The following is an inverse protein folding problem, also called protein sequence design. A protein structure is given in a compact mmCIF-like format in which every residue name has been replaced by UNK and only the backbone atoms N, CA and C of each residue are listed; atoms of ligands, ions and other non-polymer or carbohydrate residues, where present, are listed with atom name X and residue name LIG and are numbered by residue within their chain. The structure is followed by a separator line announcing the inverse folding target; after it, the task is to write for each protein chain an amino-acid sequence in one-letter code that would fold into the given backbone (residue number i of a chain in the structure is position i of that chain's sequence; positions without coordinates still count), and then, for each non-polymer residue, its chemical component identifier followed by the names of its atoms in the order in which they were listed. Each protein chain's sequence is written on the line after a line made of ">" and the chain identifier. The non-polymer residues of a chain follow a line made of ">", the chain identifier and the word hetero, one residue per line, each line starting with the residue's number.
data_IF_093566426805
#
_entry.id   IF_093566426805
#
_cell.length_a   1.000
_cell.length_b   1.000
_cell.length_c   1.000
_cell.angle_alpha   90.00
_cell.angle_beta   90.00
_cell.angle_gamma   90.00
#
_symmetry.space_group_name_H-M   'P 1'
#
loop_
_entity.id
_entity.type
_entity.pdbx_description
1 polymer ?
#
# COMPACT_ATOMS: atom_id res chain seq x y z
N UNK A 1 -33.27 -27.84 -8.54
CA UNK A 1 -33.95 -27.64 -7.52
C UNK A 1 -33.42 -28.22 -5.90
N UNK A 2 -33.04 -27.37 -5.39
CA UNK A 2 -31.67 -27.98 -4.52
C UNK A 2 -31.80 -26.95 -3.26
N UNK A 3 -32.80 -27.56 -1.96
CA UNK A 3 -32.93 -27.03 -0.70
C UNK A 3 -31.94 -26.49 -0.12
N UNK A 4 -31.23 -25.52 0.56
CA UNK A 4 -30.59 -25.60 1.93
C UNK A 4 -30.96 -25.35 3.02
N UNK A 5 -31.27 -26.46 3.87
CA UNK A 5 -31.87 -26.19 5.05
C UNK A 5 -30.82 -25.29 5.95
N UNK A 6 -31.44 -24.22 5.95
CA UNK A 6 -31.45 -22.99 7.34
C UNK A 6 -31.37 -23.44 8.78
N UNK A 7 -30.12 -23.87 9.57
CA UNK A 7 -30.23 -23.96 10.77
C UNK A 7 -29.42 -22.95 11.11
N UNK A 8 -30.02 -22.12 12.24
CA UNK A 8 -29.85 -20.80 12.87
C UNK A 8 -29.09 -21.69 14.45
N UNK A 9 -27.63 -21.01 14.21
CA UNK A 9 -26.63 -21.48 15.34
C UNK A 9 -26.99 -20.37 16.46
N UNK A 10 -27.22 -20.64 18.03
CA UNK A 10 -27.20 -19.69 18.32
C UNK A 10 -26.03 -19.02 18.91
N UNK A 11 -26.02 -17.00 18.59
CA UNK A 11 -24.68 -17.02 18.98
C UNK A 11 -25.17 -16.39 20.61
N UNK A 12 -24.22 -17.29 21.65
CA UNK A 12 -24.16 -17.07 23.14
C UNK A 12 -23.43 -15.36 22.64
N UNK A 13 -23.45 -13.91 24.06
CA UNK A 13 -22.59 -13.00 24.01
C UNK A 13 -21.78 -13.47 24.64
N UNK A 14 -20.74 -13.53 23.78
CA UNK A 14 -19.17 -13.49 24.46
C UNK A 14 -18.93 -12.05 24.72
N UNK A 15 -18.33 -11.29 25.44
CA UNK A 15 -18.01 -10.35 25.62
C UNK A 15 -16.89 -9.55 24.10
N UNK A 16 -17.98 -8.38 23.82
CA UNK A 16 -16.91 -7.82 23.04
C UNK A 16 -15.65 -6.31 23.89
N UNK A 17 -14.76 -6.91 23.42
CA UNK A 17 -13.54 -6.48 23.11
C UNK A 17 -13.71 -5.58 22.52
N UNK A 18 -12.94 -4.42 22.63
CA UNK A 18 -13.05 -2.89 21.74
C UNK A 18 -12.70 -3.66 20.08
N UNK A 19 -13.67 -3.49 19.41
CA UNK A 19 -13.64 -3.88 17.50
C UNK A 19 -12.19 -3.05 17.32
N UNK A 20 -11.10 -3.47 17.58
CA UNK A 20 -10.27 -2.78 16.56
C UNK A 20 -11.08 -3.15 14.98
N UNK A 21 -11.43 -1.59 14.22
CA UNK A 21 -11.58 -1.80 12.69
C UNK A 21 -10.34 -2.49 12.00
N UNK A 22 -10.74 -3.74 11.57
CA UNK A 22 -10.01 -4.28 10.48
C UNK A 22 -9.81 -3.53 9.23
N UNK A 23 -8.87 -2.53 9.00
CA UNK A 23 -8.86 -1.21 7.85
C UNK A 23 -7.80 -2.18 6.90
N UNK A 24 -8.85 -2.86 5.87
CA UNK A 24 -8.54 -2.84 4.29
C UNK A 24 -8.08 -2.13 3.74
N UNK A 25 -6.52 -1.30 3.58
CA UNK A 25 -5.90 -0.48 2.84
C UNK A 25 -5.62 -1.42 1.69
N UNK A 26 -6.07 -0.69 0.47
CA UNK A 26 -5.43 -1.42 -0.77
C UNK A 26 -4.36 -0.92 -0.27
N UNK A 27 -3.37 -2.26 -1.13
CA UNK A 27 -1.62 -1.74 -1.16
C UNK A 27 -1.51 -1.25 -2.23
N UNK A 28 -0.98 0.04 -2.14
CA UNK A 28 -0.39 0.75 -3.09
C UNK A 28 0.75 0.12 -3.72
N UNK A 29 0.80 0.48 -5.33
CA UNK A 29 2.55 0.32 -5.55
C UNK A 29 3.30 0.94 -5.09
N UNK A 30 3.24 1.84 -4.10
CA UNK A 30 4.17 2.84 -3.32
C UNK A 30 4.20 2.05 -1.75
N UNK A 31 3.65 1.35 -1.58
CA UNK A 31 3.22 1.32 -0.51
C UNK A 31 5.06 0.55 0.34
N UNK A 32 5.53 0.90 0.95
CA UNK A 32 7.13 0.32 1.62
C UNK A 32 6.99 -0.52 2.33
N UNK A 33 5.83 -1.26 2.64
CA UNK A 33 5.61 -2.73 3.09
C UNK A 33 6.05 -3.59 1.86
N UNK A 34 5.68 -3.51 0.83
CA UNK A 34 6.52 -4.05 -0.50
C UNK A 34 7.58 -4.00 -0.74
N UNK A 35 8.34 -5.01 -0.90
CA UNK A 35 9.83 -5.15 -1.02
C UNK A 35 10.45 -4.83 -2.27
N UNK A 36 10.73 -4.60 -3.40
CA UNK A 36 11.51 -4.43 -4.17
C UNK A 36 10.69 -2.92 -5.28
N UNK A 37 11.87 -2.59 -6.12
CA UNK A 37 11.85 -1.42 -6.92
C UNK A 37 10.39 -1.51 -7.88
N UNK A 38 9.09 -0.73 -8.22
CA UNK A 38 8.43 -0.76 -8.75
C UNK A 38 8.70 -0.22 -10.27
N UNK A 39 8.64 -1.08 -11.50
CA UNK A 39 8.64 -0.87 -13.16
C UNK A 39 7.87 -1.36 -13.91
N UNK A 40 7.95 -0.82 -14.82
CA UNK A 40 7.34 -1.15 -16.33
C UNK A 40 8.12 -1.91 -17.16
N UNK A 41 7.92 -2.96 -17.61
CA UNK A 41 8.77 -3.79 -18.46
C UNK A 41 7.58 -3.88 -19.42
N UNK A 42 8.56 -3.58 -21.07
CA UNK A 42 7.60 -4.21 -22.46
C UNK A 42 7.70 -5.20 -22.51
N UNK A 43 6.63 -5.41 -23.37
CA UNK A 43 5.88 -6.49 -24.13
C UNK A 43 5.75 -6.38 -25.45
N UNK A 44 6.36 -7.04 -26.64
CA UNK A 44 6.30 -7.05 -27.96
C UNK A 44 4.78 -6.83 -28.32
N UNK A 45 3.69 -6.57 -27.77
CA UNK A 45 2.97 -7.02 -28.52
C UNK A 45 2.07 -5.79 -27.93
N UNK A 46 2.36 -4.35 -27.32
CA UNK A 46 1.77 -3.37 -27.16
C UNK A 46 1.01 -3.05 -25.89
N UNK A 47 1.57 -4.10 -25.03
CA UNK A 47 1.57 -3.81 -23.72
C UNK A 47 2.82 -4.22 -22.54
N UNK A 48 2.38 -3.55 -21.31
CA UNK A 48 3.57 -3.95 -20.43
C UNK A 48 3.13 -4.52 -19.44
N UNK A 49 4.03 -5.17 -18.83
CA UNK A 49 3.57 -5.46 -17.08
C UNK A 49 4.31 -4.54 -16.35
N UNK A 50 3.84 -3.83 -15.36
CA UNK A 50 3.88 -3.72 -14.23
C UNK A 50 4.30 -4.71 -13.17
N UNK A 51 5.55 -4.39 -12.94
CA UNK A 51 6.27 -5.11 -11.91
C UNK A 51 6.96 -4.80 -11.07
N UNK A 52 7.47 -5.38 -9.57
CA UNK A 52 7.76 -5.22 -8.56
C UNK A 52 8.59 -5.77 -8.06
N UNK A 53 9.80 -4.94 -8.53
CA UNK A 53 11.03 -6.41 -8.33
C UNK A 53 10.58 -7.45 -9.36
N UNK A 54 11.10 -9.23 -8.95
CA UNK A 54 10.53 -10.29 -9.89
C UNK A 54 8.61 -10.26 -9.79
N UNK A 55 8.19 -9.80 -9.07
CA UNK A 55 6.81 -10.16 -8.94
C UNK A 55 5.89 -9.39 -9.90
N UNK A 56 5.21 -9.83 -10.95
CA UNK A 56 4.37 -9.22 -12.03
C UNK A 56 2.94 -9.36 -11.25
N UNK A 57 2.42 -7.34 -11.29
CA UNK A 57 1.05 -7.03 -10.68
C UNK A 57 0.46 -7.01 -11.63
N UNK A 58 0.62 -6.18 -12.87
CA UNK A 58 -0.48 -5.56 -13.67
C UNK A 58 0.00 -5.95 -14.95
N UNK A 59 -0.76 -6.40 -16.04
CA UNK A 59 -0.82 -5.79 -17.26
C UNK A 59 -1.46 -4.34 -18.33
N UNK A 60 -0.91 -3.43 -18.19
CA UNK A 60 -1.31 -2.85 -19.02
C UNK A 60 -1.04 -2.56 -20.63
N UNK A 61 -1.81 -1.76 -21.65
CA UNK A 61 -1.25 -1.30 -22.49
C UNK A 61 -0.55 0.06 -22.61
N UNK A 62 0.22 0.14 -23.72
CA UNK A 62 1.11 1.11 -23.63
C UNK A 62 1.47 1.47 -25.00
N UNK A 63 1.78 2.51 -25.60
CA UNK A 63 2.73 3.11 -26.57
C UNK A 63 4.04 2.60 -26.39
N UNK A 64 4.90 3.05 -27.28
CA UNK A 64 6.43 2.74 -26.80
C UNK A 64 7.15 3.99 -26.40
N UNK A 65 6.17 5.09 -26.65
CA UNK A 65 6.75 6.12 -25.80
C UNK A 65 6.40 6.19 -24.39
N UNK A 66 5.37 5.38 -23.88
CA UNK A 66 4.98 5.38 -22.34
C UNK A 66 6.15 5.11 -21.27
N UNK A 67 6.75 3.93 -21.89
CA UNK A 67 7.68 3.09 -21.22
C UNK A 67 8.59 4.08 -19.99
N UNK A 68 9.80 4.66 -20.88
CA UNK A 68 10.66 5.94 -19.70
C UNK A 68 10.12 7.02 -18.72
N UNK A 69 8.63 7.45 -19.73
CA UNK A 69 7.77 8.18 -18.92
C UNK A 69 7.19 7.62 -17.71
N UNK A 70 6.68 6.19 -17.76
CA UNK A 70 6.28 5.71 -16.61
C UNK A 70 6.89 5.37 -15.57
N UNK A 71 8.02 4.74 -16.06
CA UNK A 71 9.29 4.31 -14.89
C UNK A 71 10.10 6.05 -14.37
N UNK A 72 10.11 6.93 -14.90
CA UNK A 72 10.00 8.29 -14.27
C UNK A 72 9.23 8.90 -13.45
N UNK A 73 7.71 8.31 -13.58
CA UNK A 73 6.45 8.71 -12.49
C UNK A 73 6.90 7.98 -11.64
N UNK A 74 7.01 6.51 -11.55
CA UNK A 74 7.04 5.56 -10.28
C UNK A 74 8.22 6.08 -9.93
N UNK A 75 9.45 6.27 -10.12
CA UNK A 75 10.41 6.91 -9.58
C UNK A 75 10.45 7.95 -8.34
N UNK A 76 9.43 9.01 -9.59
CA UNK A 76 9.38 9.89 -8.49
C UNK A 76 8.82 9.94 -7.50
N UNK A 77 7.42 9.30 -7.54
CA UNK A 77 6.08 8.77 -6.56
C UNK A 77 7.25 8.20 -5.73
N UNK A 78 7.87 7.27 -5.81
CA UNK A 78 8.46 6.71 -4.94
C UNK A 78 9.36 7.33 -3.57
N UNK A 79 10.60 8.10 -4.10
CA UNK A 79 10.99 9.24 -3.43
C UNK A 79 10.26 10.46 -3.12
N UNK A 80 8.99 9.97 -3.34
CA UNK A 80 7.61 11.42 -2.46
C UNK A 80 7.55 10.84 -1.40
N UNK A 81 7.07 9.55 -1.63
CA UNK A 81 6.70 8.71 -0.22
C UNK A 81 7.80 8.50 1.02
N UNK A 82 9.34 8.47 0.31
CA UNK A 82 10.14 8.14 1.28
C UNK A 82 10.14 9.76 2.02
N UNK A 83 10.35 10.40 1.16
CA UNK A 83 10.40 11.96 1.94
C UNK A 83 9.16 12.13 2.55
N UNK A 84 8.07 12.13 2.24
CA UNK A 84 6.66 12.25 3.60
C UNK A 84 7.29 11.48 4.41
N UNK A 85 7.46 10.12 4.65
CA UNK A 85 7.94 8.88 5.95
C UNK A 85 8.90 10.02 6.77
N UNK A 86 9.71 10.99 6.20
CA UNK A 86 10.61 11.39 6.92
C UNK A 86 10.44 12.22 7.54
N UNK A 87 9.95 13.29 7.06
CA UNK A 87 8.68 14.48 7.40
C UNK A 87 7.88 14.14 8.28
N UNK A 88 7.31 13.27 8.08
CA UNK A 88 6.31 12.89 9.70
C UNK A 88 6.83 11.56 10.80
N UNK A 89 8.01 11.93 10.36
CA UNK A 89 9.23 11.24 11.40
C UNK A 89 9.69 12.00 12.27
N UNK A 90 9.98 12.97 11.94
CA UNK A 90 10.55 14.74 12.17
C UNK A 90 9.74 15.52 13.34
N UNK A 91 8.30 15.24 12.54
CA UNK A 91 7.12 16.12 13.25
C UNK A 91 6.39 15.10 14.53
N UNK A 92 6.98 13.84 14.50
CA UNK A 92 6.69 12.87 16.01
C UNK A 92 7.65 13.14 16.43
N UNK A 93 9.02 13.04 16.75
CA UNK A 93 10.13 13.42 17.30
C UNK A 93 9.90 15.06 17.89
N UNK A 94 9.85 15.77 17.06
CA UNK A 94 9.46 16.87 17.57
C UNK A 94 8.57 17.16 18.69
N UNK A 95 7.63 16.76 18.67
CA UNK A 95 6.30 16.47 19.54
C UNK A 95 6.85 15.63 20.77
N UNK A 96 7.84 15.13 20.95
CA UNK A 96 8.21 14.02 22.06
C UNK A 96 9.15 14.79 23.06
N UNK A 97 9.74 15.54 22.14
CA UNK A 97 10.60 16.41 23.17
C UNK A 97 9.94 17.78 23.52
N UNK A 98 8.90 18.53 23.47
CA UNK A 98 8.21 19.74 23.75
C UNK A 98 7.55 19.27 25.15
N UNK A 99 7.51 17.81 25.69
CA UNK A 99 6.52 17.61 26.38
C UNK A 99 7.37 17.16 27.87
N UNK A 100 8.77 17.39 27.59
CA UNK A 100 10.06 16.38 28.83
C UNK A 100 10.53 17.84 29.12
N UNK A 101 10.54 18.85 29.03
CA UNK A 101 11.51 19.77 29.37
C UNK A 101 10.96 19.95 30.99
N UNK A 102 10.95 19.95 31.89
CA UNK A 102 11.22 20.49 33.49
C UNK A 102 11.72 21.79 33.71
N UNK A 103 11.21 22.65 34.07
CA UNK A 103 11.52 24.11 34.27
C UNK A 103 12.07 24.03 35.50
N UNK A 104 13.18 24.09 36.06
CA UNK A 104 13.97 24.21 36.73
C UNK A 104 14.94 25.58 37.24
#
# INVERSE_FOLDING_TARGET
>A
MLSILKHPVPRTPDTAGPFTPLRCIRPSLLDLRFTGDPWVVDHKDGTAWVQLDNYRLARIPIMSFDLPSLNQLLLQLRQWQVRRRYYHQLRAQSRSRSDGDPIV
#
